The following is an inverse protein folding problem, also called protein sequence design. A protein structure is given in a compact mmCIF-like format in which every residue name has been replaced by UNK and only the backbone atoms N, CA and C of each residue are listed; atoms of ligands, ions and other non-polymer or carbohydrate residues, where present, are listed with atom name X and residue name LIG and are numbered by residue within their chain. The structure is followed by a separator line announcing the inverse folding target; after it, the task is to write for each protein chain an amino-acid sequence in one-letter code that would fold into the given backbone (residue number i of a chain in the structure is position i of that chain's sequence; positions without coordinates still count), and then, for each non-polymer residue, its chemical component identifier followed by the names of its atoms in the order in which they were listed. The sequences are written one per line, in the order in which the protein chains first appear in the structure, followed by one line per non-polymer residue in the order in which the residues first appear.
data_IF_263204854321
#
_entry.id   IF_263204854321
#
_cell.length_a   1.000
_cell.length_b   1.000
_cell.length_c   1.000
_cell.angle_alpha   90.00
_cell.angle_beta   90.00
_cell.angle_gamma   90.00
#
_symmetry.space_group_name_H-M   'P 1'
#
loop_
_entity.id
_entity.type
_entity.pdbx_description
1 polymer ?
#
# COMPACT_ATOMS: atom_id res chain seq x y z
N UNK A 1 68.09 -38.45 49.20
CA UNK A 1 66.88 -37.04 48.75
C UNK A 1 65.52 -37.21 49.29
N UNK A 2 65.17 -36.45 50.43
CA UNK A 2 64.12 -36.67 50.67
C UNK A 2 62.61 -36.31 49.81
N UNK A 3 61.83 -36.77 50.01
CA UNK A 3 60.35 -36.97 49.13
C UNK A 3 59.96 -35.44 49.32
N UNK A 4 60.14 -35.24 50.71
CA UNK A 4 59.53 -33.98 51.69
C UNK A 4 59.52 -32.80 50.47
N UNK A 5 60.88 -32.57 50.17
CA UNK A 5 61.79 -31.25 49.05
C UNK A 5 60.94 -31.58 47.87
N UNK A 6 60.76 -32.62 47.41
CA UNK A 6 59.61 -32.30 45.92
C UNK A 6 57.97 -32.49 46.20
N UNK A 7 57.46 -32.66 46.65
CA UNK A 7 56.02 -32.48 47.59
C UNK A 7 56.20 -30.79 47.47
N UNK A 8 57.36 -30.05 48.46
CA UNK A 8 57.32 -29.01 48.37
C UNK A 8 57.16 -27.88 47.46
N UNK A 9 57.93 -28.35 46.18
CA UNK A 9 58.46 -27.39 44.83
C UNK A 9 56.83 -28.18 44.42
N UNK A 10 56.35 -29.26 44.33
CA UNK A 10 55.27 -29.20 43.77
C UNK A 10 53.80 -28.53 44.15
N UNK A 11 54.14 -27.93 44.91
CA UNK A 11 52.68 -27.20 45.82
C UNK A 11 53.08 -26.05 45.59
N UNK A 12 54.30 -25.24 45.27
CA UNK A 12 54.48 -23.91 45.41
C UNK A 12 54.52 -24.22 43.45
N UNK A 13 54.61 -24.78 42.60
CA UNK A 13 53.93 -24.73 41.51
C UNK A 13 52.72 -24.76 41.15
N UNK A 14 51.85 -25.22 42.04
CA UNK A 14 50.13 -25.75 41.81
C UNK A 14 49.85 -24.22 41.97
N UNK A 15 50.40 -23.49 42.95
CA UNK A 15 49.76 -22.35 43.69
C UNK A 15 50.35 -21.33 42.36
N UNK A 16 51.88 -21.02 41.94
CA UNK A 16 52.02 -20.14 40.98
C UNK A 16 51.17 -20.47 39.76
N UNK A 17 50.87 -21.95 39.13
CA UNK A 17 50.15 -22.15 38.30
C UNK A 17 48.81 -21.65 38.76
N UNK A 18 48.21 -21.47 39.65
CA UNK A 18 46.52 -21.42 39.86
C UNK A 18 46.41 -19.60 40.38
N UNK A 19 47.22 -18.94 40.45
CA UNK A 19 47.67 -17.79 40.32
C UNK A 19 48.03 -17.04 38.97
N UNK A 20 48.58 -17.86 38.53
CA UNK A 20 49.42 -17.78 36.64
C UNK A 20 47.97 -17.37 35.59
N UNK A 21 46.95 -18.57 36.38
CA UNK A 21 45.61 -19.21 35.52
C UNK A 21 44.88 -18.31 35.73
N UNK A 22 44.68 -17.95 37.26
CA UNK A 22 43.92 -16.56 37.14
C UNK A 22 43.81 -15.44 36.84
N UNK A 23 45.08 -15.21 36.53
CA UNK A 23 45.28 -13.39 36.70
C UNK A 23 44.79 -13.85 34.19
N UNK A 24 45.59 -14.54 34.07
CA UNK A 24 45.63 -15.02 32.99
C UNK A 24 44.03 -14.96 32.13
N UNK A 25 43.00 -15.52 32.85
CA UNK A 25 41.70 -15.99 32.70
C UNK A 25 40.85 -15.16 33.00
N UNK A 26 41.33 -14.47 34.10
CA UNK A 26 39.71 -13.26 34.67
C UNK A 26 40.38 -11.76 34.05
N UNK A 27 41.91 -11.52 33.78
CA UNK A 27 42.13 -10.00 34.05
C UNK A 27 41.99 -9.41 32.33
N UNK A 28 42.37 -10.59 31.61
CA UNK A 28 42.97 -10.75 30.12
C UNK A 28 41.15 -10.26 29.13
N UNK A 29 40.05 -11.02 29.68
CA UNK A 29 38.76 -10.80 29.41
C UNK A 29 37.71 -10.16 29.97
N UNK A 30 38.26 -9.23 31.06
CA UNK A 30 38.06 -8.02 32.09
C UNK A 30 38.48 -7.13 31.13
N UNK A 31 39.48 -6.83 30.94
CA UNK A 31 40.33 -6.07 29.75
C UNK A 31 39.70 -5.74 28.33
N UNK A 32 39.92 -6.90 27.99
CA UNK A 32 39.51 -6.66 26.51
C UNK A 32 37.83 -6.39 26.68
N UNK A 33 36.73 -6.35 27.18
CA UNK A 33 35.71 -5.75 27.64
C UNK A 33 35.82 -4.21 28.18
N UNK A 34 36.34 -3.91 28.81
CA UNK A 34 36.94 -2.49 29.00
C UNK A 34 37.52 -1.85 27.93
N UNK A 35 38.16 -2.48 26.79
CA UNK A 35 38.85 -2.00 25.96
C UNK A 35 37.51 -1.78 24.84
N UNK A 36 36.65 -3.05 24.55
CA UNK A 36 35.39 -2.91 23.94
C UNK A 36 34.44 -1.72 24.48
N UNK A 37 33.96 -1.77 25.62
CA UNK A 37 33.34 -0.37 25.98
C UNK A 37 34.34 1.03 25.72
N UNK A 38 35.38 1.18 25.79
CA UNK A 38 36.01 2.28 25.12
C UNK A 38 35.82 2.54 24.09
N UNK A 39 35.87 1.51 23.36
CA UNK A 39 36.18 1.90 21.75
C UNK A 39 34.26 2.20 21.12
N UNK A 40 33.75 1.48 22.16
CA UNK A 40 31.97 1.61 21.80
C UNK A 40 31.73 3.48 22.55
N UNK A 41 32.14 4.20 22.92
CA UNK A 41 31.63 5.27 23.66
C UNK A 41 32.49 6.01 22.98
N UNK A 42 34.01 5.99 22.20
CA UNK A 42 34.28 6.72 21.37
C UNK A 42 33.44 6.69 20.15
N UNK A 43 32.79 5.64 19.51
CA UNK A 43 32.10 5.52 18.63
C UNK A 43 30.40 5.93 18.42
N UNK A 44 30.44 6.13 19.97
CA UNK A 44 29.10 7.16 20.57
C UNK A 44 29.61 8.74 20.41
N UNK A 45 30.39 9.00 21.03
CA UNK A 45 30.80 10.32 20.62
C UNK A 45 30.98 10.69 19.49
N UNK A 46 32.03 10.26 18.63
CA UNK A 46 32.15 10.04 17.10
C UNK A 46 30.59 10.47 16.47
N UNK A 47 29.53 9.74 16.86
CA UNK A 47 28.36 9.63 15.82
C UNK A 47 27.68 10.74 16.99
N UNK A 48 27.65 11.11 17.85
CA UNK A 48 26.60 12.69 18.64
C UNK A 48 27.46 13.90 17.93
N UNK A 49 29.04 13.50 17.62
CA UNK A 49 29.68 15.11 17.35
C UNK A 49 28.88 15.19 15.78
N UNK A 50 29.27 13.74 15.29
CA UNK A 50 28.52 13.84 13.60
C UNK A 50 26.61 14.72 13.48
N UNK A 51 26.46 13.83 14.40
CA UNK A 51 24.92 14.45 14.43
C UNK A 51 24.75 15.91 14.76
N UNK A 52 25.87 16.63 16.12
CA UNK A 52 25.87 17.87 16.23
C UNK A 52 26.55 18.46 15.21
N UNK A 53 27.37 18.27 14.39
CA UNK A 53 27.98 19.11 13.28
C UNK A 53 26.92 19.15 11.84
N UNK A 54 26.17 17.95 11.89
CA UNK A 54 25.21 18.16 10.56
C UNK A 54 23.89 18.56 11.02
N UNK A 55 23.82 18.66 12.71
CA UNK A 55 22.91 19.42 13.16
C UNK A 55 22.84 20.34 13.77
N UNK A 56 23.61 21.56 13.74
CA UNK A 56 24.34 22.69 14.83
C UNK A 56 23.33 23.61 15.51
N UNK A 57 21.90 23.51 14.72
CA UNK A 57 20.62 23.57 15.46
C UNK A 57 19.90 22.80 15.99
N UNK A 58 19.84 22.65 17.49
CA UNK A 58 18.84 21.43 18.03
C UNK A 58 17.58 21.41 17.75
N UNK A 59 16.86 21.18 16.22
CA UNK A 59 15.86 21.29 15.82
C UNK A 59 15.78 20.70 14.71
N UNK A 60 15.38 19.03 14.99
CA UNK A 60 15.54 18.20 14.03
C UNK A 60 14.07 18.88 13.04
N UNK A 61 13.66 19.30 13.67
CA UNK A 61 12.23 19.60 12.90
C UNK A 61 12.48 21.49 12.08
N UNK A 62 13.63 21.96 12.19
CA UNK A 62 14.31 22.52 11.25
C UNK A 62 14.56 22.21 9.68
N UNK A 63 15.25 20.58 9.83
CA UNK A 63 15.88 19.57 8.93
C UNK A 63 14.27 18.84 8.24
N UNK A 64 13.55 18.55 9.07
CA UNK A 64 12.37 18.19 8.23
C UNK A 64 11.56 18.83 7.83
N UNK A 65 11.59 20.31 7.91
CA UNK A 65 10.97 21.53 7.37
C UNK A 65 11.41 21.88 6.18
N UNK A 66 12.99 21.86 6.00
CA UNK A 66 13.36 21.99 4.72
C UNK A 66 13.49 20.86 3.65
N UNK A 67 13.19 19.76 4.75
CA UNK A 67 13.05 18.31 3.58
C UNK A 67 11.72 18.70 3.08
N UNK A 68 10.65 18.89 4.04
CA UNK A 68 8.99 19.11 3.84
C UNK A 68 8.78 20.83 2.48
N UNK A 69 9.83 21.46 2.75
CA UNK A 69 9.63 22.39 1.86
C UNK A 69 10.11 21.53 0.40
N UNK A 70 11.42 20.86 0.60
CA UNK A 70 12.04 20.55 -0.65
C UNK A 70 10.92 19.26 -1.46
N UNK A 71 10.33 18.44 -0.62
CA UNK A 71 9.24 17.26 -1.49
C UNK A 71 8.01 18.31 -1.50
N UNK A 72 7.83 19.45 -1.08
CA UNK A 72 6.19 20.21 -1.41
C UNK A 72 5.96 20.38 -2.89
N UNK A 73 6.67 20.92 -3.50
CA UNK A 73 6.51 20.62 -5.21
C UNK A 73 6.56 19.55 -5.85
N UNK A 74 7.21 18.48 -5.04
CA UNK A 74 6.91 16.90 -5.86
C UNK A 74 4.81 16.39 -5.04
N UNK A 75 4.66 16.88 -4.25
CA UNK A 75 3.57 16.73 -3.38
C UNK A 75 2.48 17.72 -4.25
N UNK A 76 2.54 18.97 -5.01
CA UNK A 76 1.82 19.89 -5.56
C UNK A 76 1.21 19.32 -6.89
N UNK A 77 2.79 18.59 -7.68
CA UNK A 77 3.30 18.32 -9.05
C UNK A 77 2.36 16.87 -9.16
N UNK A 78 2.44 16.34 -8.25
CA UNK A 78 1.75 14.97 -7.70
C UNK A 78 -0.20 15.17 -7.50
N UNK A 79 -0.20 16.04 -6.88
CA UNK A 79 -1.63 16.06 -6.80
C UNK A 79 -2.38 17.06 -8.02
N UNK A 80 -1.37 17.49 -8.99
CA UNK A 80 -2.06 18.43 -10.21
C UNK A 80 -2.26 17.61 -11.27
N UNK A 81 -1.03 16.18 -11.51
CA UNK A 81 -1.53 15.12 -11.81
C UNK A 81 -2.34 14.00 -11.55
N UNK A 82 -2.82 14.05 -10.40
CA UNK A 82 -3.97 13.35 -9.51
C UNK A 82 -4.93 14.16 -10.23
N UNK A 83 -5.08 15.82 -10.37
CA UNK A 83 -6.67 16.02 -10.42
C UNK A 83 -7.12 15.67 -12.07
N UNK A 84 -5.84 15.88 -13.15
CA UNK A 84 -5.79 15.11 -14.58
C UNK A 84 -6.04 13.72 -14.09
N UNK A 85 -6.09 12.67 -13.31
CA UNK A 85 -6.51 11.25 -13.38
C UNK A 85 -7.86 10.74 -12.88
N UNK A 86 -8.62 11.40 -12.98
CA UNK A 86 -10.04 11.18 -13.12
C UNK A 86 -10.84 10.33 -13.93
N UNK A 87 -11.72 9.98 -14.01
CA UNK A 87 -12.25 9.12 -14.65
C UNK A 87 -13.67 9.67 -14.44
N UNK A 88 -14.21 10.49 -14.94
CA UNK A 88 -15.71 11.09 -15.25
C UNK A 88 -16.45 11.28 -14.14
N UNK A 89 -15.95 11.61 -13.08
CA UNK A 89 -16.74 11.92 -11.83
C UNK A 89 -17.23 10.30 -10.94
N UNK A 90 -17.21 9.39 -11.14
CA UNK A 90 -18.03 8.40 -10.88
C UNK A 90 -17.71 7.87 -8.97
N UNK A 91 -17.06 8.45 -8.64
CA UNK A 91 -16.88 8.81 -6.75
C UNK A 91 -17.86 10.27 -6.26
N UNK A 92 -18.24 10.90 -7.45
CA UNK A 92 -19.32 12.28 -6.90
C UNK A 92 -20.58 11.66 -6.81
N UNK A 93 -20.85 11.03 -5.91
CA UNK A 93 -22.42 10.71 -5.97
C UNK A 93 -23.27 12.00 -4.97
N UNK A 94 -24.47 12.41 -5.91
CA UNK A 94 -25.30 12.74 -4.79
C UNK A 94 -25.36 12.53 -3.18
N UNK A 95 -25.47 13.77 -2.63
CA UNK A 95 -25.53 13.38 -0.89
C UNK A 95 -26.72 12.71 -0.91
N UNK A 96 -26.55 11.50 -0.09
CA UNK A 96 -27.28 10.75 0.12
C UNK A 96 -28.16 11.71 0.95
N UNK A 97 -29.80 11.59 0.93
CA UNK A 97 -30.52 11.92 1.49
C UNK A 97 -30.82 11.33 3.27
N UNK A 98 -30.49 12.38 4.32
CA UNK A 98 -30.58 11.80 5.59
C UNK A 98 -32.37 11.17 5.93
N UNK A 99 -33.30 11.93 4.93
CA UNK A 99 -34.53 11.35 5.48
C UNK A 99 -35.15 10.93 4.92
N UNK A 100 -34.47 9.90 3.71
CA UNK A 100 -35.36 8.70 2.73
C UNK A 100 -35.13 7.54 3.10
N UNK A 101 -35.68 6.97 2.83
CA UNK A 101 -35.21 5.05 3.48
C UNK A 101 -34.00 4.73 2.08
N UNK A 102 -33.18 4.69 2.42
CA UNK A 102 -31.88 4.37 1.47
C UNK A 102 -32.12 3.37 0.61
N UNK A 103 -32.77 2.67 0.85
CA UNK A 103 -33.44 1.32 -0.05
C UNK A 103 -34.31 1.93 -1.55
N UNK A 104 -35.47 2.85 -0.75
CA UNK A 104 -35.95 3.06 -2.15
C UNK A 104 -35.19 4.21 -2.50
N UNK A 105 -33.97 4.95 -2.05
CA UNK A 105 -33.32 5.97 -2.93
C UNK A 105 -32.55 5.04 -3.86
N UNK A 106 -31.87 3.87 -3.61
CA UNK A 106 -31.20 3.50 -4.45
C UNK A 106 -32.12 2.97 -5.07
N UNK A 107 -32.74 1.90 -5.14
CA UNK A 107 -33.73 1.89 -6.17
C UNK A 107 -34.43 2.66 -7.11
N UNK A 108 -34.80 3.97 -6.95
CA UNK A 108 -34.79 4.66 -7.85
C UNK A 108 -33.91 5.31 -8.66
N UNK A 109 -32.19 5.87 -8.14
CA UNK A 109 -31.12 6.35 -8.74
C UNK A 109 -30.57 5.15 -9.66
N UNK A 110 -30.59 3.32 -9.15
CA UNK A 110 -29.86 2.93 -9.83
C UNK A 110 -31.10 2.61 -11.17
N UNK A 111 -32.26 2.23 -10.93
CA UNK A 111 -33.35 2.61 -11.88
C UNK A 111 -33.00 3.35 -13.13
N UNK A 112 -32.98 4.80 -12.58
CA UNK A 112 -32.48 6.05 -13.30
C UNK A 112 -31.45 5.72 -14.44
N UNK A 113 -30.28 5.39 -13.67
CA UNK A 113 -29.29 5.32 -14.49
C UNK A 113 -29.52 3.80 -15.63
N UNK A 114 -30.00 2.97 -15.12
CA UNK A 114 -29.92 1.78 -15.91
C UNK A 114 -30.58 1.94 -17.27
N UNK A 115 -32.31 2.72 -17.41
CA UNK A 115 -32.79 3.44 -17.95
C UNK A 115 -32.30 4.36 -18.68
N UNK A 116 -31.56 5.12 -18.35
CA UNK A 116 -30.93 6.32 -19.02
C UNK A 116 -29.62 5.96 -20.08
N UNK A 117 -29.14 4.84 -19.51
CA UNK A 117 -28.05 4.48 -20.49
C UNK A 117 -28.77 3.03 -21.24
N UNK A 118 -29.67 2.64 -21.40
CA UNK A 118 -30.95 2.07 -22.06
C UNK A 118 -30.87 2.69 -23.25
N UNK A 119 -31.41 3.91 -22.75
CA UNK A 119 -32.25 5.01 -23.82
C UNK A 119 -31.06 5.67 -24.63
N UNK A 120 -29.84 5.49 -24.43
CA UNK A 120 -28.78 6.08 -25.05
C UNK A 120 -27.99 5.09 -25.73
N UNK A 121 -28.37 3.66 -25.08
CA UNK A 121 -28.06 2.66 -26.52
C UNK A 121 -28.75 2.86 -27.50
N UNK A 122 -30.32 2.91 -26.97
CA UNK A 122 -31.28 2.81 -28.45
C UNK A 122 -31.37 3.91 -29.24
N UNK A 123 -30.77 5.02 -29.12
CA UNK A 123 -30.52 6.19 -29.18
C UNK A 123 -29.77 6.07 -30.63
N UNK A 124 -28.17 5.58 -30.21
CA UNK A 124 -27.20 5.03 -30.92
C UNK A 124 -27.17 3.97 -32.08
N UNK A 125 -28.45 3.19 -31.92
CA UNK A 125 -28.69 1.96 -32.51
C UNK A 125 -27.60 1.00 -32.06
N UNK A 126 -26.76 0.97 -30.96
CA UNK A 126 -26.01 -0.34 -30.53
C UNK A 126 -26.83 -1.32 -30.42
N UNK A 127 -26.21 -2.74 -30.61
CA UNK A 127 -26.81 -3.79 -30.55
C UNK A 127 -26.28 -4.16 -28.76
N UNK A 128 -26.93 -4.44 -27.96
CA UNK A 128 -26.68 -4.83 -26.77
C UNK A 128 -27.16 -6.67 -26.50
N UNK A 129 -26.70 -7.13 -25.74
CA UNK A 129 -26.66 -8.40 -25.35
C UNK A 129 -28.01 -8.40 -24.48
N UNK A 130 -29.54 -8.99 -24.33
CA UNK A 130 -30.51 -8.51 -23.07
C UNK A 130 -30.19 -9.13 -21.51
N UNK A 131 -29.20 -10.21 -21.83
CA UNK A 131 -28.55 -10.77 -20.40
C UNK A 131 -27.41 -9.58 -20.08
N UNK A 132 -27.15 -8.56 -20.75
CA UNK A 132 -26.05 -7.71 -19.54
C UNK A 132 -26.61 -7.30 -18.96
N UNK A 133 -26.04 -7.12 -17.50
CA UNK A 133 -26.44 -6.55 -16.19
C UNK A 133 -26.42 -4.92 -16.33
N UNK A 134 -26.88 -4.14 -16.20
CA UNK A 134 -26.13 -2.45 -16.43
C UNK A 134 -26.23 -2.30 -14.77
N UNK A 135 -26.14 -3.27 -13.75
CA UNK A 135 -25.95 -3.10 -12.49
C UNK A 135 -24.22 -3.44 -12.18
N UNK A 136 -23.56 -4.14 -12.99
CA UNK A 136 -22.17 -4.24 -13.26
C UNK A 136 -21.94 -4.51 -11.50
N UNK A 137 -22.53 -6.09 -11.22
CA UNK A 137 -22.51 -6.41 -10.27
C UNK A 137 -23.15 -6.00 -8.72
N UNK A 138 -23.49 -4.96 -8.94
CA UNK A 138 -24.82 -4.34 -8.06
C UNK A 138 -26.04 -4.93 -7.90
N UNK A 139 -26.49 -5.11 -6.04
CA UNK A 139 -27.53 -5.74 -6.02
C UNK A 139 -28.91 -5.24 -7.20
N UNK A 140 -29.75 -5.72 -7.75
CA UNK A 140 -30.20 -5.31 -8.48
C UNK A 140 -31.66 -4.98 -7.53
N UNK A 141 -32.42 -3.29 -8.20
CA UNK A 141 -33.58 -3.10 -7.71
C UNK A 141 -34.28 -4.22 -7.07
N UNK A 142 -34.80 -3.99 -6.29
CA UNK A 142 -36.02 -5.49 -5.50
C UNK A 142 -35.56 -6.86 -5.10
N UNK A 143 -34.15 -7.19 -5.20
CA UNK A 143 -33.38 -8.36 -4.49
C UNK A 143 -33.47 -7.72 -3.17
N UNK A 144 -33.26 -6.55 -2.70
CA UNK A 144 -33.12 -5.76 -1.55
C UNK A 144 -34.56 -6.18 -0.49
N UNK A 145 -35.34 -6.62 -0.94
CA UNK A 145 -36.94 -6.76 -0.41
C UNK A 145 -36.45 -7.54 1.39
N UNK A 146 -36.48 -6.56 1.84
CA UNK A 146 -36.61 -7.51 3.59
C UNK A 146 -34.63 -7.24 3.69
N UNK A 147 -34.42 -7.17 2.98
CA UNK A 147 -32.31 -7.13 3.77
C UNK A 147 -32.53 -5.15 4.59
N UNK A 148 -32.36 -5.47 5.40
CA UNK A 148 -31.54 -3.82 6.35
C UNK A 148 -30.22 -3.72 5.01
N UNK A 149 -30.38 -2.27 4.63
CA UNK A 149 -29.18 -1.82 3.33
C UNK A 149 -28.47 -0.68 4.36
N UNK A 150 -27.55 -0.88 4.56
CA UNK A 150 -25.65 -0.04 4.89
C UNK A 150 -26.00 1.05 4.06
N UNK A 151 -25.78 2.56 4.58
CA UNK A 151 -24.95 3.45 3.79
C UNK A 151 -23.74 3.65 3.14
N UNK A 152 -22.72 2.55 3.28
CA UNK A 152 -21.59 2.40 2.49
C UNK A 152 -21.90 0.86 1.39
N UNK A 153 -22.51 0.60 1.47
CA UNK A 153 -23.18 -0.37 0.52
C UNK A 153 -23.68 0.61 -0.77
N UNK A 154 -24.75 1.22 -0.39
CA UNK A 154 -25.18 2.14 -1.30
C UNK A 154 -24.37 3.16 -2.32
N UNK A 155 -23.69 3.32 -1.65
CA UNK A 155 -22.48 4.25 -1.94
C UNK A 155 -21.56 3.13 -3.34
N UNK A 156 -21.21 2.45 -2.48
CA UNK A 156 -20.34 1.26 -3.17
C UNK A 156 -21.35 0.43 -4.71
N UNK A 157 -22.33 0.42 -4.44
CA UNK A 157 -23.30 0.41 -5.92
C UNK A 157 -23.84 1.26 -6.80
N UNK A 158 -23.82 2.58 -6.29
CA UNK A 158 -23.81 3.48 -7.31
C UNK A 158 -22.96 3.68 -7.85
N UNK A 159 -22.15 3.58 -7.08
CA UNK A 159 -20.83 4.17 -7.57
C UNK A 159 -20.16 2.93 -9.05
N UNK A 160 -20.52 1.62 -8.54
CA UNK A 160 -19.89 0.69 -9.94
C UNK A 160 -21.15 1.07 -10.89
N UNK A 161 -22.51 1.48 -10.85
CA UNK A 161 -23.16 1.39 -11.24
C UNK A 161 -22.52 2.85 -12.53
N UNK A 162 -22.30 3.74 -11.61
CA UNK A 162 -21.59 5.13 -12.80
C UNK A 162 -20.72 4.96 -13.86
N UNK A 163 -19.89 4.08 -12.57
CA UNK A 163 -18.02 3.78 -13.22
C UNK A 163 -18.66 2.61 -14.75
N UNK A 164 -19.57 1.87 -14.16
CA UNK A 164 -20.09 0.91 -15.64
C UNK A 164 -20.62 1.48 -17.07
N UNK A 165 -21.33 2.46 -16.09
CA UNK A 165 -22.52 3.09 -16.97
C UNK A 165 -21.47 4.46 -18.21
N UNK A 166 -20.49 5.18 -17.42
CA UNK A 166 -19.12 5.57 -17.74
C UNK A 166 -18.22 5.02 -19.02
N UNK A 167 -18.21 3.50 -18.60
CA UNK A 167 -17.72 3.26 -19.29
C UNK A 167 -18.43 2.63 -20.35
N UNK A 168 -19.18 2.02 -20.23
CA UNK A 168 -20.18 1.80 -21.56
C UNK A 168 -20.66 2.88 -22.76
N UNK A 169 -20.68 4.12 -21.65
CA UNK A 169 -20.43 5.37 -22.88
C UNK A 169 -19.50 5.74 -23.58
N UNK A 170 -18.50 5.59 -22.90
CA UNK A 170 -16.59 5.56 -23.41
C UNK A 170 -17.01 4.76 -24.92
N UNK A 171 -17.34 3.17 -24.75
CA UNK A 171 -17.43 2.32 -25.16
C UNK A 171 -18.22 3.04 -26.72
N UNK A 172 -19.73 3.48 -26.65
CA UNK A 172 -20.68 4.10 -27.27
C UNK A 172 -20.16 5.13 -27.80
N UNK A 173 -18.77 5.62 -27.58
CA UNK A 173 -18.38 7.01 -28.51
C UNK A 173 -17.17 6.78 -28.98
N UNK A 174 -17.58 5.40 -29.41
CA UNK A 174 -15.86 4.63 -29.98
C UNK A 174 -16.67 4.13 -31.61
N UNK A 175 -17.99 4.33 -31.74
CA UNK A 175 -18.87 3.61 -32.91
C UNK A 175 -18.89 2.51 -32.58
N UNK A 176 -18.92 1.49 -31.61
CA UNK A 176 -19.18 0.15 -31.67
C UNK A 176 -20.20 -0.45 -32.13
N UNK A 177 -20.74 -1.41 -32.46
CA UNK A 177 -21.67 -2.47 -33.36
C UNK A 177 -22.38 -3.02 -32.40
N UNK A 178 -22.19 -3.78 -31.38
CA UNK A 178 -22.48 -3.79 -30.17
C UNK A 178 -21.54 -4.85 -29.37
N UNK A 179 -22.39 -5.11 -28.09
CA UNK A 179 -21.88 -5.50 -26.67
C UNK A 179 -22.30 -6.58 -26.34
N UNK A 180 -21.79 -7.57 -25.93
CA UNK A 180 -22.08 -9.00 -25.66
C UNK A 180 -21.97 -9.14 -23.94
N UNK A 181 -20.66 -8.21 -23.77
CA UNK A 181 -20.51 -8.88 -21.79
C UNK A 181 -19.44 -7.65 -21.69
N UNK A 182 -20.27 -6.92 -20.58
CA UNK A 182 -18.78 -5.86 -19.82
C UNK A 182 -19.40 -6.57 -17.86
N UNK A 183 -18.33 -6.58 -17.59
CA UNK A 183 -17.78 -7.16 -16.43
C UNK A 183 -16.54 -6.72 -15.87
N UNK A 184 -17.20 -5.51 -14.69
CA UNK A 184 -16.31 -4.64 -13.75
C UNK A 184 -16.16 -5.91 -12.82
N UNK A 185 -14.56 -5.85 -12.64
CA UNK A 185 -13.80 -6.73 -11.39
C UNK A 185 -13.66 -5.54 -10.24
N UNK A 186 -13.54 -6.16 -8.76
CA UNK A 186 -13.77 -5.41 -7.36
C UNK A 186 -11.98 -4.59 -7.81
N UNK A 187 -12.22 -3.65 -7.13
CA UNK A 187 -10.66 -2.68 -7.10
C UNK A 187 -9.73 -3.32 -6.66
N UNK A 188 -8.45 -3.56 -6.85
CA UNK A 188 -7.38 -3.55 -6.21
C UNK A 188 -6.52 -2.37 -5.68
N UNK A 189 -6.45 -2.46 -4.86
CA UNK A 189 -5.29 -1.03 -3.83
C UNK A 189 -4.20 -1.51 -3.98
N UNK A 190 -3.18 -0.75 -5.05
CA UNK A 190 -2.07 -1.27 -4.97
C UNK A 190 -1.42 -0.57 -3.66
N UNK A 191 -0.02 -0.27 -3.11
CA UNK A 191 0.10 -0.31 -1.73
C UNK A 191 0.70 1.08 -2.06
N UNK A 192 0.97 1.86 -3.53
CA UNK A 192 1.20 3.09 -3.52
C UNK A 192 0.30 4.26 -3.36
N UNK A 193 -1.52 3.54 -3.05
CA UNK A 193 -2.60 4.57 -3.16
C UNK A 193 -3.18 4.76 -3.82
N UNK A 194 -3.04 3.67 -5.45
CA UNK A 194 -3.44 3.33 -6.83
C UNK A 194 -4.65 2.29 -6.30
N UNK A 195 -6.25 2.29 -7.00
CA UNK A 195 -7.09 1.98 -7.17
C UNK A 195 -7.13 1.53 -8.27
N UNK A 196 -7.18 0.11 -8.55
CA UNK A 196 -6.73 -0.15 -10.37
C UNK A 196 -8.51 -0.86 -10.30
N UNK A 197 -8.88 -0.65 -11.65
CA UNK A 197 -10.13 -1.42 -11.97
C UNK A 197 -10.07 -2.09 -13.07
N UNK A 198 -10.00 -3.30 -13.12
CA UNK A 198 -10.31 -4.02 -13.82
C UNK A 198 -11.07 -4.34 -14.75
N UNK A 199 -11.61 -4.18 -16.26
CA UNK A 199 -12.58 -4.08 -16.43
C UNK A 199 -12.68 -5.12 -18.03
N UNK A 200 -13.26 -5.90 -17.83
CA UNK A 200 -13.47 -6.99 -18.79
C UNK A 200 -14.73 -6.97 -20.44
N UNK A 201 -14.31 -6.42 -21.30
CA UNK A 201 -15.46 -6.35 -22.79
C UNK A 201 -15.51 -7.07 -23.61
N UNK A 202 -16.31 -7.61 -23.85
CA UNK A 202 -16.61 -8.80 -25.16
C UNK A 202 -17.86 -7.77 -26.22
N UNK A 203 -17.08 -7.10 -27.60
CA UNK A 203 -18.03 -6.31 -28.40
C UNK A 203 -17.96 -6.79 -29.28
N UNK A 204 -18.70 -6.36 -30.09
CA UNK A 204 -18.33 -6.31 -32.18
C UNK A 204 -17.92 -4.71 -32.54
N UNK A 205 -16.94 -4.63 -33.23
CA UNK A 205 -16.49 -3.49 -34.49
C UNK A 205 -15.73 -3.57 -35.52
N UNK A 206 -15.66 -3.14 -36.32
CA UNK A 206 -14.96 -3.00 -37.44
C UNK A 206 -13.46 -3.11 -36.78
N UNK A 207 -12.05 -3.74 -37.65
CA UNK A 207 -10.86 -3.07 -37.00
C UNK A 207 -10.35 -1.72 -37.28
N UNK A 208 -10.65 -0.82 -38.37
CA UNK A 208 -10.33 0.11 -38.47
C UNK A 208 -10.80 1.25 -37.10
N UNK A 209 -12.34 0.94 -36.54
CA UNK A 209 -12.49 1.51 -35.44
C UNK A 209 -11.94 0.87 -34.15
N UNK A 210 -11.25 -0.37 -33.90
CA UNK A 210 -10.56 -0.76 -32.73
C UNK A 210 -9.61 0.00 -32.72
N UNK A 211 -8.77 0.18 -33.97
CA UNK A 211 -7.38 0.72 -34.07
C UNK A 211 -7.35 2.46 -33.35
N UNK A 212 -8.28 3.35 -33.99
CA UNK A 212 -9.10 4.33 -33.54
C UNK A 212 -9.36 4.81 -32.15
N UNK A 213 -10.03 3.42 -31.50
CA UNK A 213 -10.23 3.20 -30.22
C UNK A 213 -9.10 2.87 -29.67
N UNK A 214 -7.95 1.92 -29.36
CA UNK A 214 -7.02 2.19 -28.69
C UNK A 214 -6.09 3.20 -28.87
N UNK A 215 -6.56 3.92 -29.77
CA UNK A 215 -5.14 5.31 -30.24
C UNK A 215 -6.04 6.58 -29.63
N UNK A 216 -7.22 6.76 -29.11
CA UNK A 216 -7.99 7.22 -28.27
C UNK A 216 -7.93 7.02 -26.58
N UNK A 217 -7.56 5.48 -26.34
CA UNK A 217 -7.41 5.22 -25.05
C UNK A 217 -5.75 5.30 -24.65
N UNK A 218 -5.33 5.33 -25.65
CA UNK A 218 -3.53 5.34 -25.38
C UNK A 218 -3.03 7.39 -25.04
N UNK A 219 -4.21 8.29 -26.06
CA UNK A 219 -4.05 9.85 -26.02
C UNK A 219 -4.85 10.63 -25.37
N UNK A 220 -5.52 9.82 -24.32
CA UNK A 220 -6.25 10.08 -23.06
C UNK A 220 -5.51 10.59 -21.59
N UNK A 221 -5.13 11.77 -22.42
CA UNK A 221 -4.18 12.39 -20.77
C UNK A 221 -4.90 12.24 -19.64
N UNK A 222 -6.33 12.56 -19.63
CA UNK A 222 -7.18 12.17 -18.71
C UNK A 222 -7.53 10.94 -17.38
N UNK A 223 -7.12 9.78 -18.52
CA UNK A 223 -7.21 8.33 -18.11
C UNK A 223 -6.09 7.86 -18.26
N UNK A 224 -5.49 7.24 -16.68
CA UNK A 224 -4.41 5.81 -17.16
C UNK A 224 -5.49 4.68 -17.46
N UNK A 225 -5.52 4.17 -18.50
CA UNK A 225 -6.20 3.21 -19.30
C UNK A 225 -4.64 2.00 -20.00
N UNK A 226 -4.52 0.58 -18.78
CA UNK A 226 -3.79 -0.28 -19.41
C UNK A 226 -4.48 -1.23 -20.10
N UNK A 227 -3.85 -1.28 -21.23
CA UNK A 227 -4.51 -2.89 -22.03
C UNK A 227 -3.80 -3.94 -21.61
N UNK A 228 -3.96 -5.06 -20.23
CA UNK A 228 -3.78 -6.04 -20.14
C UNK A 228 -3.68 -7.31 -21.59
N UNK A 229 -4.88 -7.19 -21.98
CA UNK A 229 -4.74 -7.94 -23.47
C UNK A 229 -6.15 -8.19 -24.08
N UNK A 230 -6.12 -8.56 -25.30
CA UNK A 230 -7.19 -8.75 -26.75
C UNK A 230 -7.05 -9.64 -27.16
N UNK A 231 -8.13 -10.44 -26.96
CA UNK A 231 -8.21 -11.49 -28.59
C UNK A 231 -9.22 -11.04 -29.67
N UNK A 232 -8.85 -11.16 -30.67
CA UNK A 232 -10.05 -10.90 -31.70
C UNK A 232 -10.33 -12.34 -32.42
N UNK A 233 -11.54 -12.32 -33.04
CA UNK A 233 -12.38 -13.78 -34.02
C UNK A 233 -12.71 -13.18 -34.84
N UNK A 234 -12.69 -13.28 -35.63
CA UNK A 234 -13.52 -13.08 -36.79
C UNK A 234 -14.60 -14.51 -37.09
N UNK A 235 -15.56 -13.74 -36.88
CA UNK A 235 -17.01 -15.06 -37.36
C UNK A 235 -17.48 -15.20 -38.60
N UNK A 236 -17.49 -14.47 -39.42
CA UNK A 236 -17.55 -13.84 -40.43
C UNK A 236 -16.52 -14.16 -41.61
N UNK A 237 -16.07 -15.78 -42.30
CA UNK A 237 -14.95 -15.75 -43.06
C UNK A 237 -15.43 -15.55 -44.15
N UNK A 238 -16.59 -15.15 -44.54
CA UNK A 238 -17.32 -14.36 -46.20
C UNK A 238 -17.27 -13.66 -46.12
N UNK A 239 -17.16 -12.36 -45.30
CA UNK A 239 -17.08 -10.82 -45.83
C UNK A 239 -15.83 -10.59 -46.34
N UNK A 240 -16.02 -9.57 -47.34
CA UNK A 240 -15.21 -9.43 -48.09
C UNK A 240 -14.18 -8.51 -47.70
N UNK A 241 -14.71 -7.32 -47.75
CA UNK A 241 -14.55 -6.33 -46.92
C UNK A 241 -15.22 -5.78 -45.73
N UNK A 242 -14.20 -5.31 -44.52
CA UNK A 242 -13.98 -4.93 -43.20
C UNK A 242 -15.08 -5.62 -41.96
N UNK A 243 -14.93 -7.17 -41.85
CA UNK A 243 -15.94 -7.64 -41.12
C UNK A 243 -15.94 -7.19 -39.72
N UNK A 244 -17.10 -7.31 -39.32
CA UNK A 244 -17.19 -6.89 -38.10
C UNK A 244 -16.80 -8.01 -37.19
N UNK A 245 -15.79 -7.87 -36.40
CA UNK A 245 -14.76 -8.87 -35.09
C UNK A 245 -15.22 -9.06 -34.00
N UNK A 246 -15.19 -10.21 -33.69
CA UNK A 246 -15.37 -10.01 -32.26
C UNK A 246 -14.23 -9.76 -31.12
N UNK A 247 -14.55 -8.92 -30.20
CA UNK A 247 -13.08 -8.32 -29.94
C UNK A 247 -13.15 -8.85 -28.01
N UNK A 248 -13.01 -9.30 -27.75
CA UNK A 248 -12.80 -9.56 -26.49
C UNK A 248 -10.97 -8.71 -25.35
N UNK A 249 -11.46 -7.87 -25.03
CA UNK A 249 -10.56 -7.00 -24.51
C UNK A 249 -10.36 -7.00 -22.35
N UNK A 250 -9.14 -7.02 -22.12
CA UNK A 250 -9.36 -6.59 -20.84
C UNK A 250 -8.32 -5.57 -20.60
N UNK A 251 -8.49 -4.48 -19.55
CA UNK A 251 -7.84 -3.15 -19.60
C UNK A 251 -8.55 -2.95 -17.85
N UNK A 252 -7.46 -2.30 -17.61
CA UNK A 252 -7.07 -1.59 -15.84
C UNK A 252 -7.51 -0.26 -16.52
N UNK A 253 -8.42 0.22 -15.52
CA UNK A 253 -8.20 1.85 -15.07
C UNK A 253 -7.55 2.14 -13.82
N UNK A 254 -6.71 2.45 -13.57
CA UNK A 254 -5.51 3.54 -12.56
C UNK A 254 -6.44 4.36 -12.24
N UNK A 255 -7.00 4.75 -10.78
CA UNK A 255 -7.61 6.05 -10.21
C UNK A 255 -6.45 6.14 -8.82
N UNK A 256 -5.76 7.59 -8.90
CA UNK A 256 -5.35 8.25 -7.81
C UNK A 256 -5.89 8.22 -6.71
N UNK A 257 -6.31 7.84 -5.51
CA UNK A 257 -6.86 8.18 -4.11
C UNK A 257 -5.65 9.19 -3.59
N UNK A 258 -4.70 10.39 -4.05
CA UNK A 258 -4.43 11.08 -3.08
C UNK A 258 -5.27 11.19 -1.69
N UNK A 259 -4.57 10.37 -1.11
CA UNK A 259 -4.65 10.80 0.41
C UNK A 259 -3.66 11.72 1.03
N UNK A 260 -3.20 13.47 1.61
CA UNK A 260 -2.30 13.84 1.96
C UNK A 260 -2.01 12.65 3.16
N UNK A 261 -0.70 12.37 3.29
CA UNK A 261 -0.41 11.48 4.36
C UNK A 261 0.14 13.05 5.43
N UNK A 262 -0.37 13.14 6.66
CA UNK A 262 0.25 13.92 7.19
C UNK A 262 1.95 13.43 7.33
N UNK A 263 2.40 14.96 7.04
CA UNK A 263 3.50 14.63 7.88
C UNK A 263 3.96 13.71 8.87
N UNK A 264 4.54 12.70 8.80
CA UNK A 264 4.11 11.75 10.05
C UNK A 264 4.57 12.88 11.11
N UNK A 265 3.13 13.09 12.63
CA UNK A 265 3.66 13.50 13.18
C UNK A 265 4.42 12.74 14.48
N UNK A 266 5.95 13.14 14.22
CA UNK A 266 6.88 12.25 15.19
C UNK A 266 7.14 12.95 16.40
N UNK A 267 5.72 12.60 17.34
CA UNK A 267 5.55 12.67 18.91
C UNK A 267 5.39 14.10 18.94
N UNK A 268 4.75 14.76 18.83
CA UNK A 268 4.37 16.17 19.98
C UNK A 268 4.51 15.21 21.15
N UNK A 269 5.90 15.78 21.79
CA UNK A 269 6.52 15.40 23.13
C UNK A 269 6.15 16.56 23.49
N UNK A 270 5.21 16.18 24.95
CA UNK A 270 4.16 17.13 25.78
C UNK A 270 5.13 18.33 25.91
N UNK A 271 5.12 19.62 25.55
CA UNK A 271 5.47 20.88 26.60
C UNK A 271 4.76 21.01 27.76
N UNK A 272 5.66 20.75 28.86
CA UNK A 272 5.64 21.56 30.08
C UNK A 272 5.96 20.65 31.07
N UNK A 273 7.44 20.09 31.66
CA UNK A 273 8.08 20.26 32.68
C UNK A 273 10.03 20.30 32.76
N UNK A 274 9.93 21.31 33.62
CA UNK A 274 11.50 21.44 33.72
C UNK A 274 12.74 20.57 33.90
N UNK A 275 13.64 20.89 33.36
CA UNK A 275 14.71 19.74 33.54
C UNK A 275 15.24 19.23 34.52
N UNK A 276 14.75 18.28 35.38
CA UNK A 276 15.32 17.53 36.44
C UNK A 276 15.58 15.61 36.51
N UNK A 277 14.95 15.31 35.34
CA UNK A 277 14.74 13.81 35.06
C UNK A 277 16.21 13.71 34.20
N UNK A 278 17.16 13.74 34.06
CA UNK A 278 18.22 13.24 33.53
C UNK A 278 19.24 12.10 34.38
N UNK A 279 19.05 13.08 35.25
CA UNK A 279 19.89 11.98 36.61
C UNK A 279 18.87 11.01 37.02
N UNK A 280 18.29 11.11 37.20
CA UNK A 280 17.00 9.87 37.83
C UNK A 280 17.01 9.07 36.81
N UNK A 281 16.69 8.90 35.72
CA UNK A 281 16.93 7.65 34.61
C UNK A 281 17.85 7.30 34.45
N UNK A 282 19.15 7.40 34.81
CA UNK A 282 20.59 6.96 34.72
C UNK A 282 20.63 6.53 36.23
N UNK A 283 20.34 6.98 37.16
CA UNK A 283 20.07 6.31 38.54
C UNK A 283 19.23 5.11 38.82
N UNK A 284 17.91 5.13 37.98
CA UNK A 284 17.73 4.07 37.79
C UNK A 284 17.91 2.82 37.19
N UNK A 285 19.01 3.05 36.23
CA UNK A 285 19.40 2.00 35.09
C UNK A 285 20.48 1.35 36.04
N UNK A 286 21.18 2.32 36.78
CA UNK A 286 22.65 1.70 38.01
C UNK A 286 21.39 1.23 39.12
N UNK A 287 20.50 1.04 39.12
CA UNK A 287 19.60 0.49 40.66
C UNK A 287 18.87 -1.56 39.62
N UNK A 288 18.63 -1.12 38.95
CA UNK A 288 18.63 -1.93 38.61
C UNK A 288 19.19 -3.66 37.71
N UNK A 289 20.55 -2.65 37.63
CA UNK A 289 21.71 -3.49 37.19
C UNK A 289 22.38 -4.06 38.62
N UNK A 290 22.16 -3.32 39.66
CA UNK A 290 22.87 -3.88 40.84
C UNK A 290 22.21 -4.87 42.12
N UNK A 291 21.20 -5.11 41.35
CA UNK A 291 19.96 -5.98 41.93
C UNK A 291 19.36 -7.32 40.76
N UNK A 292 20.14 -7.63 39.71
CA UNK A 292 19.50 -8.77 38.77
C UNK A 292 20.56 -9.60 39.02
N UNK A 293 20.30 -10.93 39.72
CA UNK A 293 20.94 -12.16 39.58
C UNK A 293 21.06 -12.50 37.88
N UNK A 294 22.36 -12.81 37.58
CA UNK A 294 22.07 -12.95 36.01
C UNK A 294 21.03 -14.24 35.36
N UNK A 295 20.37 -13.98 34.54
CA UNK A 295 19.47 -14.40 33.75
C UNK A 295 20.82 -15.77 33.04
N UNK A 296 20.17 -16.96 33.72
CA UNK A 296 20.74 -18.10 32.78
C UNK A 296 21.11 -18.38 31.36
N UNK A 297 21.91 -18.64 30.51
CA UNK A 297 21.99 -18.17 29.19
C UNK A 297 20.80 -19.26 28.21
N UNK A 298 20.03 -18.66 27.47
CA UNK A 298 19.24 -19.20 26.86
C UNK A 298 19.68 -19.53 25.17
N UNK A 299 20.27 -20.94 25.46
CA UNK A 299 20.86 -21.23 23.42
C UNK A 299 20.16 -20.58 23.22
N UNK A 300 21.01 -19.90 21.69
CA UNK A 300 20.54 -19.66 20.64
C UNK A 300 19.73 -20.39 19.55
N UNK A 301 18.48 -21.21 19.43
CA UNK A 301 18.40 -22.11 18.35
C UNK A 301 18.23 -20.61 16.90
N UNK A 302 19.37 -21.17 16.16
CA UNK A 302 19.24 -20.41 15.13
C UNK A 302 18.13 -20.47 14.13
N UNK A 303 18.03 -19.36 13.33
CA UNK A 303 16.80 -19.39 12.34
C UNK A 303 16.87 -19.78 11.32
N UNK A 304 17.48 -20.48 11.28
CA UNK A 304 17.64 -21.58 9.70
C UNK A 304 17.03 -23.02 9.89
N UNK A 305 17.01 -23.29 10.87
CA UNK A 305 16.06 -24.59 11.81
C UNK A 305 14.34 -24.55 10.87
N UNK A 306 13.82 -23.61 10.84
CA UNK A 306 12.44 -23.24 10.81
C UNK A 306 12.66 -23.67 9.34
N UNK A 307 12.98 -23.74 8.26
CA UNK A 307 12.48 -23.99 6.58
C UNK A 307 13.48 -25.34 5.51
N UNK A 308 13.35 -26.79 6.58
CA UNK A 308 13.50 -28.03 5.89
C UNK A 308 12.60 -28.75 6.05
N UNK A 309 11.58 -28.87 5.40
CA UNK A 309 10.52 -29.74 6.25
C UNK A 309 10.77 -31.86 5.88
N UNK A 310 10.62 -32.26 6.87
CA UNK A 310 10.51 -33.85 7.33
C UNK A 310 9.09 -33.53 6.30
#
# INVERSE_FOLDING_TARGET
MRREQIIAIVVVLLLAGSAGAGYQFYFRPALEKFAADQTYLEGLNTKLQTLKRTFPSGRPEAAVQLVAEKTQPWHDTLEQRARQFTIRDFKKLDPLPKTLVLRAYYDQMAQKMATDLATELAIKGVYYNPNISFYFGAARPGTLAGKSVNELQVIHWLSSIKLGTSIMRMLVDSDMLGIENLRLWTPRTTAEGFESYAVGVSMWMTMDQFCKFLEKLHGDETMCIRVNGFRMTNTSLRAYVDPPLRIELVFEIDVYNYVPQPPAAVGAGAAGAPATGANAAMQQLRAQRAGAAAPKPQASTSWWRKWLPL
#
